data_IF_466891682952
#
_entry.id   IF_466891682952
#
_cell.length_a   1.000
_cell.length_b   1.000
_cell.length_c   1.000
_cell.angle_alpha   90.00
_cell.angle_beta   90.00
_cell.angle_gamma   90.00
#
_symmetry.space_group_name_H-M   'P 1'
#
loop_
_entity.id
_entity.type
_entity.pdbx_description
1 polymer ?
#
# COMPACT_ATOMS: atom_id res chain seq x y z
N UNK A 1 10.55 14.53 0.51
CA UNK A 1 10.82 13.83 -0.70
C UNK A 1 9.61 14.41 -1.59
N UNK A 2 9.89 14.76 -3.05
CA UNK A 2 8.95 15.51 -3.71
C UNK A 2 9.36 15.84 -5.23
N UNK A 3 8.21 16.23 -5.91
CA UNK A 3 8.86 16.30 -7.58
C UNK A 3 8.28 17.73 -7.73
N UNK A 4 8.43 17.94 -9.12
CA UNK A 4 8.44 19.75 -9.07
C UNK A 4 6.86 20.05 -9.09
N UNK A 5 6.15 19.09 -9.16
CA UNK A 5 4.34 19.36 -8.85
C UNK A 5 3.87 18.60 -7.62
N UNK A 6 4.42 17.50 -7.16
CA UNK A 6 4.24 16.76 -5.84
C UNK A 6 4.70 16.50 -4.56
N UNK A 7 4.16 16.78 -3.62
CA UNK A 7 5.24 15.99 -2.03
C UNK A 7 4.36 14.61 -2.15
N UNK A 8 6.04 13.44 -2.11
CA UNK A 8 5.88 12.39 -2.37
C UNK A 8 6.02 11.73 -0.30
N UNK A 9 6.98 12.39 0.01
CA UNK A 9 6.88 11.52 2.00
C UNK A 9 7.21 12.74 2.28
N UNK A 10 7.05 12.96 3.61
CA UNK A 10 6.87 13.64 4.48
C UNK A 10 7.93 12.87 6.08
N UNK A 11 8.67 13.24 6.58
CA UNK A 11 9.20 12.35 8.28
C UNK A 11 9.68 13.80 8.52
N UNK A 12 9.49 13.59 9.64
CA UNK A 12 9.82 14.87 10.73
C UNK A 12 9.49 14.53 11.88
N UNK A 13 9.76 15.23 13.04
CA UNK A 13 9.64 15.38 14.45
C UNK A 13 9.41 16.79 14.57
N UNK A 14 8.19 17.50 15.59
CA UNK A 14 8.57 18.97 15.99
C UNK A 14 8.19 18.85 17.80
N UNK A 15 8.14 19.44 18.21
CA UNK A 15 7.65 20.03 19.47
C UNK A 15 6.35 20.82 19.75
N UNK A 16 5.03 19.91 19.51
CA UNK A 16 3.81 20.80 19.90
C UNK A 16 3.43 22.20 19.04
N UNK A 17 3.98 22.26 17.34
CA UNK A 17 3.93 23.07 16.67
C UNK A 17 2.30 22.85 16.33
N UNK A 18 1.70 24.05 15.67
CA UNK A 18 0.38 23.96 15.08
C UNK A 18 -0.02 23.12 13.76
N UNK A 19 -0.79 22.43 13.33
CA UNK A 19 -1.26 22.14 12.28
C UNK A 19 -1.08 22.97 10.88
N UNK A 20 -1.19 24.04 11.04
CA UNK A 20 -1.11 25.47 9.87
C UNK A 20 0.46 25.63 9.96
N UNK A 21 1.27 25.64 10.75
CA UNK A 21 2.74 25.69 10.81
C UNK A 21 3.55 24.83 10.03
N UNK A 22 2.76 23.68 10.45
CA UNK A 22 3.36 22.15 10.12
C UNK A 22 3.14 22.37 8.17
N UNK A 23 1.88 22.46 8.25
CA UNK A 23 1.21 22.70 6.59
C UNK A 23 2.47 23.72 5.93
N UNK A 24 2.63 25.26 6.19
CA UNK A 24 3.43 26.04 6.20
C UNK A 24 4.97 25.53 6.11
N UNK A 25 5.25 24.99 6.72
CA UNK A 25 6.72 23.97 6.19
C UNK A 25 7.25 23.10 5.70
N UNK A 26 5.70 22.13 5.17
CA UNK A 26 5.71 21.38 4.04
C UNK A 26 5.98 21.79 3.25
N UNK A 27 5.27 23.39 2.49
CA UNK A 27 5.15 23.73 1.38
C UNK A 27 6.18 24.27 1.22
N UNK A 28 6.85 25.17 2.32
CA UNK A 28 7.99 25.95 1.95
C UNK A 28 9.40 24.58 1.90
N UNK A 29 8.98 23.59 2.54
CA UNK A 29 10.16 22.29 2.05
C UNK A 29 9.73 22.04 0.51
N UNK A 30 8.51 22.01 0.02
CA UNK A 30 8.27 21.58 -1.60
C UNK A 30 8.83 22.76 -2.28
N UNK A 31 8.66 24.20 -2.54
CA UNK A 31 9.47 24.84 -2.97
C UNK A 31 11.38 25.05 -2.87
N UNK A 32 11.87 24.45 -1.98
CA UNK A 32 13.16 24.62 -2.19
C UNK A 32 13.37 23.21 -2.68
N UNK A 33 12.33 22.03 -2.75
CA UNK A 33 12.69 20.72 -3.58
C UNK A 33 12.29 20.95 -4.91
N UNK A 34 11.60 21.73 -5.30
CA UNK A 34 11.38 22.43 -7.01
C UNK A 34 13.10 23.28 -7.46
N UNK A 35 13.22 23.71 -6.74
CA UNK A 35 15.40 24.45 -7.22
C UNK A 35 15.87 23.21 -7.32
N UNK A 36 15.70 22.41 -6.23
CA UNK A 36 16.66 20.72 -5.85
C UNK A 36 16.75 20.07 -7.64
N UNK A 37 15.23 19.83 -8.01
CA UNK A 37 14.53 19.31 -9.17
C UNK A 37 15.23 20.42 -10.49
N UNK A 38 15.07 21.24 -10.52
CA UNK A 38 15.44 21.96 -11.64
C UNK A 38 16.99 22.00 -11.72
N UNK A 39 17.75 22.08 -10.80
CA UNK A 39 19.33 21.97 -10.85
C UNK A 39 19.80 20.45 -11.57
N UNK A 40 18.98 18.98 -11.09
CA UNK A 40 19.18 18.15 -11.02
C UNK A 40 19.10 17.99 -12.95
N UNK A 41 17.78 18.68 -12.95
CA UNK A 41 17.67 18.70 -14.71
C UNK A 41 18.56 19.38 -16.02
N UNK A 42 19.19 20.40 -15.15
CA UNK A 42 19.87 21.24 -15.88
C UNK A 42 20.99 20.67 -15.67
N UNK A 43 21.73 19.70 -14.94
CA UNK A 43 22.73 18.40 -14.84
C UNK A 43 22.55 17.76 -15.51
N UNK A 44 21.54 17.18 -15.87
CA UNK A 44 20.77 15.96 -17.07
C UNK A 44 21.33 16.69 -18.53
N UNK A 45 20.75 18.01 -18.83
CA UNK A 45 20.34 18.95 -20.23
C UNK A 45 22.40 19.10 -20.68
N UNK A 46 23.35 19.31 -19.18
CA UNK A 46 24.98 19.16 -19.73
C UNK A 46 25.68 17.83 -19.46
N UNK A 47 25.22 17.38 -18.39
CA UNK A 47 26.21 16.09 -18.51
C UNK A 47 25.35 14.38 -18.50
N UNK A 48 24.21 14.69 -19.40
CA UNK A 48 23.02 13.48 -18.88
C UNK A 48 23.39 12.35 -19.97
N UNK A 49 23.55 10.87 -20.36
CA UNK A 49 23.42 9.93 -21.09
C UNK A 49 22.18 9.53 -21.56
N UNK A 50 21.69 9.27 -22.90
CA UNK A 50 20.65 8.18 -23.11
C UNK A 50 20.55 7.65 -22.05
N UNK A 51 19.38 6.97 -21.78
CA UNK A 51 19.10 5.75 -20.82
C UNK A 51 19.00 4.57 -21.72
N UNK A 52 19.81 3.60 -20.64
CA UNK A 52 19.66 2.32 -21.19
C UNK A 52 18.14 2.12 -22.13
N UNK A 53 18.33 0.69 -23.19
CA UNK A 53 17.21 0.28 -23.54
C UNK A 53 17.02 -1.39 -22.46
N UNK A 54 15.53 -0.73 -21.69
CA UNK A 54 14.71 -1.50 -21.21
C UNK A 54 14.21 -2.51 -22.20
N UNK A 55 14.19 -3.52 -21.87
CA UNK A 55 13.48 -5.04 -22.53
C UNK A 55 12.63 -4.88 -21.53
N UNK A 56 11.51 -4.23 -21.80
CA UNK A 56 10.19 -4.94 -21.26
C UNK A 56 9.93 -6.21 -21.37
N UNK A 57 9.31 -6.84 -20.09
CA UNK A 57 8.66 -8.34 -20.07
C UNK A 57 7.90 -8.15 -21.33
N UNK A 58 7.59 -9.32 -21.88
CA UNK A 58 5.96 -9.57 -22.80
C UNK A 58 5.10 -9.26 -21.81
N UNK A 59 4.57 -8.21 -22.75
CA UNK A 59 3.01 -8.34 -22.15
C UNK A 59 1.97 -9.22 -21.98
N UNK A 60 1.57 -10.04 -20.88
CA UNK A 60 1.22 -11.01 -20.35
C UNK A 60 0.02 -11.26 -21.66
N UNK A 61 0.12 -12.76 -22.12
CA UNK A 61 -0.65 -13.36 -23.27
C UNK A 61 -1.97 -13.13 -23.41
N UNK A 62 -2.68 -12.35 -24.00
CA UNK A 62 -3.82 -12.00 -24.34
C UNK A 62 -4.94 -12.83 -23.74
N UNK A 63 -4.60 -14.45 -24.58
CA UNK A 63 -5.51 -15.43 -24.07
C UNK A 63 -5.85 -15.98 -22.52
N UNK A 64 -4.96 -15.55 -21.90
CA UNK A 64 -4.54 -16.06 -20.92
C UNK A 64 -4.77 -14.79 -19.80
N UNK A 65 -5.03 -13.46 -20.12
CA UNK A 65 -5.69 -12.89 -19.47
C UNK A 65 -6.98 -12.13 -19.51
N UNK A 66 -7.85 -13.18 -20.26
CA UNK A 66 -9.26 -13.16 -21.02
C UNK A 66 -9.29 -14.87 -20.20
N UNK A 67 -8.76 -15.69 -20.18
CA UNK A 67 -9.23 -16.90 -18.96
C UNK A 67 -9.23 -16.53 -17.71
N UNK A 68 -8.35 -15.90 -17.23
CA UNK A 68 -8.20 -15.02 -15.80
C UNK A 68 -9.51 -13.86 -15.50
N UNK A 69 -9.49 -13.12 -16.24
CA UNK A 69 -10.99 -12.13 -15.99
C UNK A 69 -12.43 -12.92 -16.36
N UNK A 70 -12.14 -14.03 -17.24
CA UNK A 70 -13.41 -14.77 -16.73
C UNK A 70 -13.97 -15.35 -15.68
N UNK A 71 -12.53 -15.96 -15.16
CA UNK A 71 -12.89 -16.91 -13.70
C UNK A 71 -12.60 -16.06 -12.49
N UNK A 72 -12.53 -14.70 -12.72
CA UNK A 72 -12.73 -13.51 -11.63
C UNK A 72 -13.84 -12.60 -11.64
N UNK A 73 -14.78 -12.54 -12.85
CA UNK A 73 -15.77 -11.67 -13.27
C UNK A 73 -16.80 -12.03 -11.56
N UNK A 74 -16.99 -10.63 -10.97
CA UNK A 74 -17.53 -10.02 -9.49
C UNK A 74 -17.29 -10.99 -8.78
N UNK A 75 -16.05 -11.77 -8.58
CA UNK A 75 -15.71 -12.40 -7.58
C UNK A 75 -14.99 -11.45 -6.59
N UNK A 76 -14.06 -10.61 -7.37
CA UNK A 76 -13.05 -9.75 -6.72
C UNK A 76 -13.49 -8.83 -5.24
N UNK A 77 -14.79 -8.39 -5.61
CA UNK A 77 -15.24 -7.02 -4.98
C UNK A 77 -15.71 -7.62 -3.54
N UNK A 78 -16.24 -8.61 -3.64
CA UNK A 78 -16.57 -9.28 -2.39
C UNK A 78 -15.20 -9.66 -1.31
N UNK A 79 -14.13 -9.91 -1.95
CA UNK A 79 -12.91 -10.15 -1.26
C UNK A 79 -12.88 -9.36 -0.50
N UNK A 80 -12.98 -7.75 -0.79
CA UNK A 80 -12.81 -7.02 -0.23
C UNK A 80 -14.23 -5.84 0.78
N UNK A 81 -15.24 -6.78 0.81
CA UNK A 81 -15.96 -6.03 1.85
C UNK A 81 -15.45 -6.11 3.09
N UNK A 82 -15.80 -5.43 4.11
CA UNK A 82 -15.21 -4.74 5.40
C UNK A 82 -14.84 -6.41 6.26
N UNK A 83 -13.98 -6.51 6.27
CA UNK A 83 -13.55 -7.60 7.43
C UNK A 83 -12.41 -7.82 8.24
N UNK A 84 -11.69 -8.29 9.06
CA UNK A 84 -11.01 -8.49 9.92
C UNK A 84 -9.80 -8.87 8.75
N UNK A 85 -8.57 -8.44 9.64
CA UNK A 85 -7.17 -8.96 8.96
C UNK A 85 -7.06 -9.95 8.26
N UNK A 86 -7.28 -11.25 9.57
CA UNK A 86 -6.58 -12.48 9.00
C UNK A 86 -7.92 -13.35 8.76
N UNK A 87 -9.24 -12.88 8.25
CA UNK A 87 -9.67 -13.61 7.58
C UNK A 87 -10.49 -12.96 6.13
N UNK A 88 -9.52 -11.44 5.71
CA UNK A 88 -9.81 -10.96 4.46
C UNK A 88 -8.36 -12.05 3.86
N UNK A 89 -7.17 -11.50 4.54
CA UNK A 89 -6.05 -12.44 4.14
C UNK A 89 -6.15 -13.89 3.71
N UNK A 90 -7.01 -14.83 4.53
CA UNK A 90 -7.27 -15.70 4.56
C UNK A 90 -7.79 -16.33 3.23
N UNK A 91 -9.25 -15.55 3.01
CA UNK A 91 -10.10 -15.19 1.64
C UNK A 91 -9.15 -15.09 0.10
N UNK A 92 -8.27 -14.58 0.31
CA UNK A 92 -7.47 -13.86 -1.02
C UNK A 92 -6.86 -14.73 -1.36
N UNK A 93 -6.25 -15.21 -0.46
CA UNK A 93 -4.88 -16.30 -0.50
C UNK A 93 -5.59 -17.66 -1.02
N UNK A 94 -7.27 -18.35 -0.26
CA UNK A 94 -7.13 -19.19 -0.77
C UNK A 94 -8.61 -18.99 -2.28
N UNK A 95 -9.27 -17.81 -2.63
CA UNK A 95 -9.16 -17.42 -3.59
C UNK A 95 -8.34 -17.30 -5.30
N UNK A 96 -7.41 -16.69 -4.84
CA UNK A 96 -5.62 -16.56 -5.65
C UNK A 96 -5.39 -18.37 -5.99
N UNK A 97 -5.23 -18.83 -4.76
CA UNK A 97 -4.79 -20.47 -5.05
C UNK A 97 -5.80 -21.11 -5.81
N UNK A 98 -7.02 -20.84 -5.70
CA UNK A 98 -7.91 -21.78 -6.40
C UNK A 98 -7.94 -21.19 -7.89
N UNK A 99 -7.85 -20.28 -8.08
CA UNK A 99 -8.29 -19.83 -9.61
C UNK A 99 -6.62 -20.43 -10.43
N UNK A 100 -5.41 -20.41 -9.48
CA UNK A 100 -4.35 -20.51 -10.09
C UNK A 100 -4.29 -21.84 -10.48
N UNK A 101 -4.51 -22.96 -9.39
CA UNK A 101 -4.71 -24.24 -9.31
C UNK A 101 -6.04 -24.52 -10.38
N UNK A 102 -6.95 -23.92 -10.90
CA UNK A 102 -7.79 -24.55 -12.05
C UNK A 102 -6.94 -23.63 -13.55
N UNK A 103 -5.90 -22.83 -12.91
CA UNK A 103 -5.41 -22.89 -14.36
C UNK A 103 -3.79 -22.95 -14.80
N UNK A 104 -3.22 -23.85 -14.14
CA UNK A 104 -2.24 -24.54 -13.69
C UNK A 104 -1.60 -25.71 -14.56
N UNK A 105 -2.74 -26.37 -15.36
CA UNK A 105 -2.86 -27.46 -16.26
C UNK A 105 -2.70 -26.47 -17.27
N UNK A 106 -3.57 -25.95 -18.15
CA UNK A 106 -3.30 -25.46 -19.16
C UNK A 106 -2.16 -23.97 -19.12
N UNK A 107 -1.52 -23.38 -18.04
CA UNK A 107 -0.55 -22.10 -18.19
C UNK A 107 0.27 -22.71 -17.06
N UNK A 108 0.91 -23.83 -17.38
CA UNK A 108 2.01 -24.28 -16.08
C UNK A 108 3.46 -23.51 -15.60
N UNK A 109 3.81 -22.91 -16.52
CA UNK A 109 4.91 -22.20 -16.99
C UNK A 109 4.28 -20.68 -16.63
N UNK A 110 3.25 -19.83 -15.90
CA UNK A 110 2.42 -18.73 -16.27
C UNK A 110 1.88 -18.36 -14.71
N UNK A 111 2.61 -19.74 -13.55
CA UNK A 111 1.26 -19.49 -12.17
C UNK A 111 1.96 -18.19 -11.54
N UNK A 112 3.10 -17.73 -11.61
CA UNK A 112 3.48 -16.46 -11.05
C UNK A 112 2.75 -14.88 -11.32
N UNK A 113 2.77 -15.23 -12.80
CA UNK A 113 2.13 -14.48 -13.99
C UNK A 113 0.57 -14.03 -13.33
N UNK A 114 -0.24 -15.11 -13.41
CA UNK A 114 -1.48 -15.67 -12.75
C UNK A 114 -1.99 -14.80 -11.33
N UNK A 115 -1.16 -15.08 -10.27
CA UNK A 115 -0.98 -14.59 -9.30
C UNK A 115 -0.72 -13.23 -8.91
N UNK A 116 0.19 -13.02 -9.19
CA UNK A 116 0.37 -11.44 -9.98
C UNK A 116 -0.88 -10.68 -10.59
N UNK A 117 -1.58 -11.08 -11.36
CA UNK A 117 -2.67 -10.56 -12.11
C UNK A 117 -3.70 -10.29 -11.56
N UNK A 118 -4.48 -11.42 -10.52
CA UNK A 118 -5.44 -11.60 -9.42
C UNK A 118 -5.03 -10.75 -9.17
N UNK A 119 -4.05 -10.40 -7.97
CA UNK A 119 -3.23 -9.71 -6.92
C UNK A 119 -3.79 -8.53 -7.44
N UNK A 120 -3.13 -7.82 -8.03
CA UNK A 120 -3.64 -6.33 -8.90
C UNK A 120 -4.89 -6.18 -9.58
N UNK A 121 -5.57 -7.03 -9.18
CA UNK A 121 -6.98 -6.98 -9.77
C UNK A 121 -7.82 -6.49 -8.21
N UNK A 122 -7.04 -7.11 -7.47
CA UNK A 122 -8.14 -7.06 -5.70
C UNK A 122 -7.54 -5.85 -5.66
N UNK A 123 -6.79 -5.57 -6.00
CA UNK A 123 -5.61 -3.80 -5.44
C UNK A 123 -6.12 -2.95 -5.71
N UNK A 124 -6.70 -3.15 -7.16
CA UNK A 124 -7.59 -1.66 -8.11
C UNK A 124 -8.88 -1.86 -7.38
N UNK A 125 -9.45 -3.09 -7.13
CA UNK A 125 -11.02 -2.72 -6.61
C UNK A 125 -10.83 -2.17 -4.99
N UNK A 126 -9.59 -2.78 -4.09
CA UNK A 126 -9.77 -2.12 -3.19
C UNK A 126 -9.47 -0.56 -2.84
N UNK A 127 -8.39 0.13 -3.88
CA UNK A 127 -8.06 1.39 -4.20
C UNK A 127 -9.43 2.54 -4.79
N UNK A 128 -10.06 1.81 -5.08
CA UNK A 128 -11.19 2.08 -6.02
C UNK A 128 -12.75 2.26 -4.55
N UNK A 129 -12.67 1.53 -3.91
CA UNK A 129 -13.45 1.40 -2.97
C UNK A 129 -13.40 2.45 -1.65
N UNK A 130 -11.46 2.27 -1.60
CA UNK A 130 -10.79 3.20 -0.47
C UNK A 130 -10.93 4.80 -0.81
N UNK A 131 -11.56 5.19 -2.40
CA UNK A 131 -11.55 6.57 -3.11
C UNK A 131 -12.60 6.90 -2.53
N UNK A 132 -13.76 5.95 -2.76
CA UNK A 132 -14.95 6.06 -2.77
C UNK A 132 -15.55 6.49 -1.13
N UNK A 133 -14.43 6.44 -0.35
CA UNK A 133 -14.24 6.36 1.20
C UNK A 133 -14.59 5.06 2.44
N UNK A 134 -14.47 4.16 1.77
CA UNK A 134 -14.89 2.70 1.84
C UNK A 134 -13.55 1.67 2.59
N UNK A 135 -12.92 1.97 3.36
CA UNK A 135 -11.60 1.07 3.99
C UNK A 135 -12.00 0.25 4.60
N UNK A 136 -10.86 -0.89 4.12
CA UNK A 136 -10.57 -2.31 3.91
C UNK A 136 -11.52 -2.75 5.55
N UNK A 137 -11.49 -2.35 6.69
CA UNK A 137 -11.85 -2.42 8.02
C UNK A 137 -13.11 -1.79 8.30
N UNK A 138 -13.37 -1.13 7.52
CA UNK A 138 -14.77 -0.69 7.41
C UNK A 138 -14.61 0.89 7.99
N UNK A 139 -14.04 1.01 8.41
CA UNK A 139 -13.99 2.41 8.92
C UNK A 139 -14.00 3.87 7.79
N UNK A 140 -14.50 4.61 7.58
CA UNK A 140 -14.16 6.16 7.14
C UNK A 140 -12.46 6.41 6.81
N UNK A 141 -12.83 7.82 6.11
CA UNK A 141 -11.52 8.39 5.85
C UNK A 141 -10.99 9.05 6.86
N UNK A 142 -11.90 9.20 8.02
CA UNK A 142 -11.91 10.29 9.26
C UNK A 142 -11.37 9.25 10.72
N UNK A 143 -12.13 8.64 10.87
CA UNK A 143 -11.64 7.56 11.71
C UNK A 143 -10.16 6.52 11.97
N UNK A 144 -9.47 7.09 13.47
CA UNK A 144 -8.14 6.60 13.44
C UNK A 144 -8.91 5.10 14.55
N UNK A 145 -8.03 4.01 14.18
CA UNK A 145 -8.12 2.80 14.84
C UNK A 145 -8.30 2.70 16.27
N UNK A 146 -9.21 2.37 16.87
CA UNK A 146 -9.27 2.13 18.14
C UNK A 146 -7.91 2.20 19.03
N UNK A 147 -7.47 2.63 20.19
CA UNK A 147 -6.33 2.62 21.05
C UNK A 147 -6.87 2.17 22.18
N UNK A 148 -5.69 1.37 22.60
CA UNK A 148 -6.24 0.82 23.98
C UNK A 148 -5.08 1.00 25.13
N UNK A 149 -4.70 0.92 26.10
CA UNK A 149 -3.64 1.07 26.86
C UNK A 149 -4.10 0.69 28.62
N UNK A 150 -2.92 -0.76 28.50
CA UNK A 150 -3.23 -1.24 29.80
C UNK A 150 -1.78 -2.04 30.31
N UNK A 151 -1.90 -0.41 31.07
CA UNK A 151 -0.02 -0.55 32.18
C UNK A 151 -0.25 -1.52 32.71
N UNK A 152 1.25 -1.73 33.39
CA UNK A 152 1.81 -2.53 34.59
C UNK A 152 1.23 -4.07 34.14
N UNK A 153 1.23 -4.30 32.70
CA UNK A 153 0.62 -5.83 33.03
C UNK A 153 1.59 -6.91 33.23
N UNK A 154 3.52 -6.28 33.31
CA UNK A 154 4.31 -7.39 33.67
C UNK A 154 4.84 -6.88 35.23
N UNK A 155 4.54 -7.55 35.94
CA UNK A 155 4.82 -7.66 37.69
C UNK A 155 6.07 -7.30 38.14
N UNK A 156 7.45 -7.67 37.49
CA UNK A 156 8.57 -7.60 37.63
C UNK A 156 9.76 -6.69 37.08
N UNK A 157 8.75 -5.90 35.97
CA UNK A 157 9.77 -4.91 35.52
C UNK A 157 9.88 -3.88 35.92
N UNK A 158 10.06 -2.70 35.45
CA UNK A 158 10.80 -1.52 35.61
C UNK A 158 9.14 -0.17 34.94
N UNK A 159 8.77 -0.56 34.17
CA UNK A 159 7.67 -0.50 33.63
C UNK A 159 6.96 -1.50 32.71
N UNK A 160 5.64 -1.37 32.34
CA UNK A 160 5.05 -2.14 31.16
C UNK A 160 4.17 -1.72 30.80
N UNK A 161 3.73 -2.03 29.56
CA UNK A 161 2.50 -1.22 28.73
C UNK A 161 2.10 -2.75 27.60
N UNK A 162 0.70 -2.80 27.86
CA UNK A 162 0.36 -3.57 26.49
C UNK A 162 -0.76 -2.57 25.55
N UNK A 163 0.26 -1.96 24.47
CA UNK A 163 -0.42 -1.22 23.44
C UNK A 163 -1.40 -1.95 22.26
N UNK A 164 -2.71 -1.98 22.27
CA UNK A 164 -3.21 -2.36 21.59
C UNK A 164 -3.58 -0.72 20.10
N UNK A 165 -3.95 -1.43 18.82
CA UNK A 165 -3.85 -0.65 18.30
C UNK A 165 -4.66 -1.63 16.94
N UNK A 166 -6.49 -1.10 16.80
CA UNK A 166 -7.10 -2.07 16.51
C UNK A 166 -6.57 -3.58 16.70
N UNK A 167 -6.44 -4.57 15.51
CA UNK A 167 -5.69 -6.09 15.42
C UNK A 167 -4.71 -6.07 15.97
N UNK A 168 -3.31 -4.96 16.44
CA UNK A 168 -2.17 -5.08 16.73
C UNK A 168 -2.25 -5.07 17.89
N UNK A 169 -1.27 -5.82 18.33
CA UNK A 169 -0.65 -5.47 19.90
C UNK A 169 1.17 -5.56 20.06
N UNK A 170 1.43 -4.67 21.06
CA UNK A 170 2.81 -4.67 21.75
C UNK A 170 2.59 -4.79 22.95
N UNK A 171 3.51 -5.34 23.64
CA UNK A 171 4.21 -5.34 24.96
C UNK A 171 5.47 -4.59 24.66
N UNK A 172 5.58 -3.18 25.38
CA UNK A 172 6.30 -2.50 25.78
C UNK A 172 6.69 -2.26 27.07
N UNK A 173 8.24 -2.71 27.17
CA UNK A 173 8.45 -2.67 28.88
C UNK A 173 9.99 -2.05 28.59
N UNK A 174 10.26 -1.43 30.19
CA UNK A 174 11.22 -0.58 30.24
C UNK A 174 11.79 -1.21 31.91
#
# INVERSE_FOLDING_TARGET
SGTDDSILMVEGSADFISEDDFISAVQYSHEVIKDIVQLQLDLIKKVGKDKLEYIKSEEMNSELVNAIDLKIDGKISPLNEPKNKADRYGDVDAFVNQITDELSEDYPDDISEIKSYINNKISDDLREKTLDGKRADGRDSKTVRNIDIEASVLPRTHGSCLFTRGETQAIVVT
#
